data_IF_272982354405
#
_entry.id   IF_272982354405
#
_cell.length_a   1.000
_cell.length_b   1.000
_cell.length_c   1.000
_cell.angle_alpha   90.00
_cell.angle_beta   90.00
_cell.angle_gamma   90.00
#
_symmetry.space_group_name_H-M   'P 1'
#
loop_
_entity.id
_entity.type
_entity.pdbx_description
1 polymer ?
#
# COMPACT_ATOMS: atom_id res chain seq x y z
N UNK A 1 18.86 -19.20 -7.46
CA UNK A 1 18.53 -20.67 -8.44
C UNK A 1 16.68 -20.88 -8.31
N UNK A 2 15.92 -20.92 -7.29
CA UNK A 2 14.97 -21.41 -7.44
C UNK A 2 13.72 -20.63 -8.41
N UNK A 3 13.93 -19.43 -8.25
CA UNK A 3 13.49 -18.14 -9.56
C UNK A 3 13.65 -18.50 -11.29
N UNK A 4 14.64 -19.12 -11.35
CA UNK A 4 15.43 -19.41 -12.75
C UNK A 4 15.16 -20.47 -13.17
N UNK A 5 14.94 -21.68 -12.32
CA UNK A 5 14.99 -22.88 -12.89
C UNK A 5 16.78 -23.51 -12.31
N UNK A 6 17.64 -23.54 -13.57
CA UNK A 6 19.32 -23.71 -13.52
C UNK A 6 19.77 -22.42 -13.23
N UNK A 7 21.20 -22.77 -12.89
CA UNK A 7 22.24 -21.75 -12.67
C UNK A 7 22.24 -20.85 -14.00
N UNK A 8 22.78 -22.07 -14.82
CA UNK A 8 22.52 -21.68 -16.49
C UNK A 8 21.86 -20.96 -17.33
N UNK A 9 20.26 -21.37 -17.01
CA UNK A 9 19.14 -20.35 -17.40
C UNK A 9 19.42 -18.83 -16.45
N UNK A 10 19.77 -19.26 -15.26
CA UNK A 10 19.96 -17.59 -14.37
C UNK A 10 20.75 -16.96 -14.69
N UNK A 11 21.87 -17.38 -15.46
CA UNK A 11 22.95 -16.64 -16.28
C UNK A 11 22.93 -16.34 -17.16
N UNK A 12 22.13 -16.92 -18.31
CA UNK A 12 21.52 -16.39 -19.71
C UNK A 12 20.42 -15.02 -19.47
N UNK A 13 19.67 -15.15 -18.46
CA UNK A 13 18.64 -14.29 -18.09
C UNK A 13 19.30 -13.29 -17.55
N UNK A 14 19.96 -12.72 -16.96
CA UNK A 14 20.79 -12.09 -16.49
C UNK A 14 22.03 -11.17 -17.70
N UNK A 15 22.36 -12.40 -18.39
CA UNK A 15 22.77 -11.63 -19.38
C UNK A 15 22.07 -10.57 -20.75
N UNK A 16 21.03 -11.67 -20.65
CA UNK A 16 20.16 -10.99 -21.56
C UNK A 16 19.37 -9.59 -21.15
N UNK A 17 18.77 -9.52 -20.03
CA UNK A 17 18.74 -8.39 -18.83
C UNK A 17 19.17 -8.41 -17.70
N UNK A 18 20.33 -7.92 -17.23
CA UNK A 18 20.69 -8.02 -16.09
C UNK A 18 19.99 -7.17 -14.72
N UNK A 19 18.87 -6.11 -15.14
CA UNK A 19 17.91 -5.48 -14.60
C UNK A 19 16.76 -6.65 -13.57
N UNK A 20 16.85 -7.87 -14.52
CA UNK A 20 15.79 -8.93 -13.33
C UNK A 20 16.60 -9.18 -12.30
N UNK A 21 17.55 -8.88 -12.09
CA UNK A 21 18.45 -8.71 -10.70
C UNK A 21 17.32 -8.25 -9.45
N UNK A 22 17.27 -6.53 -9.97
CA UNK A 22 16.14 -5.71 -9.42
C UNK A 22 15.04 -6.40 -9.52
N UNK A 23 13.83 -6.84 -10.23
CA UNK A 23 12.97 -7.01 -10.57
C UNK A 23 12.59 -8.04 -9.49
N UNK A 24 13.08 -9.26 -10.11
CA UNK A 24 13.01 -10.31 -9.09
C UNK A 24 13.45 -10.94 -7.94
N UNK A 25 14.70 -10.12 -7.41
CA UNK A 25 15.33 -10.29 -5.89
C UNK A 25 15.40 -9.40 -5.37
N UNK A 26 14.24 -9.98 -3.84
CA UNK A 26 14.50 -9.29 -2.78
C UNK A 26 15.54 -8.79 -2.50
N UNK A 27 15.91 -7.69 -2.24
CA UNK A 27 17.50 -7.43 -1.39
C UNK A 27 18.87 -6.99 -2.19
N UNK A 28 17.60 -6.73 -3.38
CA UNK A 28 18.89 -6.29 -4.52
C UNK A 28 18.09 -4.95 -5.01
N UNK A 29 18.63 -4.06 -4.57
CA UNK A 29 18.75 -2.74 -5.19
C UNK A 29 18.66 -2.29 -6.17
N UNK A 30 17.96 -1.33 -7.46
CA UNK A 30 18.58 -0.60 -8.59
C UNK A 30 20.33 -0.73 -8.44
N UNK A 31 20.78 0.15 -7.58
CA UNK A 31 21.94 0.88 -8.02
C UNK A 31 23.08 -0.52 -7.46
N UNK A 32 22.71 -1.72 -6.84
CA UNK A 32 23.55 -2.84 -7.57
C UNK A 32 23.27 -3.73 -8.90
N UNK A 33 21.77 -3.63 -9.50
CA UNK A 33 21.74 -4.32 -10.62
C UNK A 33 22.27 -3.23 -11.53
N UNK A 34 22.10 -1.87 -11.52
CA UNK A 34 22.70 -1.01 -12.98
C UNK A 34 24.60 -1.40 -12.65
N UNK A 35 25.16 -1.53 -11.17
CA UNK A 35 26.70 -1.66 -11.39
C UNK A 35 26.88 -3.02 -12.23
N UNK A 36 26.28 -4.36 -12.09
CA UNK A 36 25.97 -5.22 -12.58
C UNK A 36 25.67 -4.99 -14.18
N UNK A 37 25.15 -4.33 -14.69
CA UNK A 37 24.47 -3.92 -15.69
C UNK A 37 25.76 -3.32 -16.70
N UNK A 38 26.42 -1.91 -15.92
CA UNK A 38 27.22 -1.45 -17.03
C UNK A 38 28.59 -2.04 -16.55
N UNK A 39 28.74 -2.35 -15.24
CA UNK A 39 30.39 -3.74 -15.14
C UNK A 39 30.39 -4.39 -16.10
N UNK A 40 29.48 -5.43 -15.40
CA UNK A 40 29.44 -7.06 -16.10
C UNK A 40 29.08 -7.35 -17.09
N UNK A 41 27.96 -6.69 -17.52
CA UNK A 41 27.11 -6.82 -18.54
C UNK A 41 27.71 -6.07 -19.91
N UNK A 42 28.22 -4.68 -19.78
CA UNK A 42 28.70 -4.04 -20.55
C UNK A 42 27.33 -3.27 -21.20
N UNK A 43 26.55 -2.95 -20.73
CA UNK A 43 24.98 -2.42 -21.25
C UNK A 43 25.35 -0.80 -20.96
N UNK A 44 25.30 -0.19 -22.29
CA UNK A 44 25.58 1.52 -22.71
C UNK A 44 24.22 2.09 -21.57
N UNK A 45 24.99 3.53 -21.69
CA UNK A 45 24.16 4.06 -20.35
C UNK A 45 22.66 4.61 -20.83
N UNK A 46 22.42 4.53 -22.22
CA UNK A 46 21.13 4.86 -22.66
C UNK A 46 20.37 3.91 -23.61
N UNK A 47 20.65 2.29 -23.08
CA UNK A 47 20.08 0.99 -23.51
C UNK A 47 19.26 1.05 -22.82
N UNK A 48 17.94 0.90 -23.70
CA UNK A 48 16.78 0.90 -23.53
C UNK A 48 15.84 0.12 -22.14
N UNK A 49 16.88 -0.97 -21.52
CA UNK A 49 16.50 -1.65 -20.83
C UNK A 49 16.90 -1.35 -19.48
N UNK A 50 18.09 0.01 -19.47
CA UNK A 50 18.17 0.73 -18.14
C UNK A 50 17.45 1.66 -18.22
N UNK A 51 17.16 2.20 -19.07
CA UNK A 51 16.06 3.68 -18.74
C UNK A 51 14.50 3.08 -18.55
N UNK A 52 14.30 1.77 -18.78
CA UNK A 52 12.90 1.32 -18.27
C UNK A 52 13.20 0.91 -16.69
N UNK A 53 14.40 0.02 -16.21
CA UNK A 53 14.59 -0.09 -14.88
C UNK A 53 14.46 1.37 -14.24
N UNK A 54 15.30 2.45 -14.95
CA UNK A 54 14.64 3.51 -13.99
C UNK A 54 13.57 4.18 -13.87
N UNK A 55 12.94 3.91 -15.11
CA UNK A 55 11.60 4.69 -15.25
C UNK A 55 10.88 3.40 -13.79
N UNK A 56 10.91 2.07 -13.27
CA UNK A 56 10.58 0.78 -12.81
C UNK A 56 11.08 1.52 -10.66
N UNK A 57 12.22 2.17 -10.92
CA UNK A 57 12.96 2.57 -9.87
C UNK A 57 12.24 3.66 -9.36
N UNK A 58 12.01 4.61 -10.54
CA UNK A 58 11.25 5.74 -10.09
C UNK A 58 9.79 5.78 -9.44
N UNK A 59 9.35 5.03 -10.32
CA UNK A 59 7.91 4.75 -9.40
C UNK A 59 7.94 4.16 -8.01
N UNK A 60 9.12 2.87 -8.23
CA UNK A 60 9.29 2.65 -6.57
C UNK A 60 9.55 3.09 -5.38
N UNK A 61 10.28 4.08 -5.74
CA UNK A 61 11.23 5.51 -4.48
C UNK A 61 9.94 6.02 -4.45
N UNK A 62 8.82 6.45 -5.65
CA UNK A 62 7.59 7.33 -5.32
C UNK A 62 6.71 6.65 -4.19
N UNK A 63 6.18 5.45 -4.66
CA UNK A 63 5.25 4.84 -3.73
C UNK A 63 6.47 4.71 -1.96
N UNK A 64 7.30 4.64 -2.08
CA UNK A 64 8.49 4.12 -0.60
C UNK A 64 8.11 5.78 0.07
N UNK A 65 8.55 6.93 -0.57
CA UNK A 65 9.07 7.70 0.06
C UNK A 65 7.52 8.41 0.48
N UNK A 66 6.67 8.81 -1.03
CA UNK A 66 5.60 9.24 -0.24
C UNK A 66 4.49 8.75 -0.31
N UNK A 67 4.26 7.16 0.20
CA UNK A 67 3.36 6.57 -0.17
C UNK A 67 2.47 6.41 -1.28
N UNK A 68 2.40 6.69 -2.23
CA UNK A 68 1.48 6.57 -3.30
C UNK A 68 1.81 5.77 -4.15
N UNK A 69 1.01 5.00 -4.39
CA UNK A 69 0.84 3.55 -5.38
C UNK A 69 0.76 3.80 -6.41
N UNK A 70 0.59 5.27 -7.38
CA UNK A 70 0.85 5.47 -8.46
C UNK A 70 1.59 6.81 -9.04
N UNK A 71 1.45 7.04 -9.82
CA UNK A 71 1.70 8.75 -10.26
C UNK A 71 0.92 8.73 -11.55
N UNK A 72 0.67 10.19 -11.80
CA UNK A 72 0.03 10.81 -12.93
C UNK A 72 1.05 10.23 -14.23
N UNK A 73 0.53 10.01 -14.83
CA UNK A 73 1.29 9.78 -16.46
C UNK A 73 1.62 11.09 -16.99
N UNK A 74 0.75 12.37 -17.02
CA UNK A 74 1.33 13.75 -17.05
C UNK A 74 2.94 14.19 -16.33
N UNK A 75 3.05 13.55 -15.07
CA UNK A 75 4.07 13.54 -13.89
C UNK A 75 5.36 12.56 -14.54
N UNK A 76 4.86 11.13 -14.91
CA UNK A 76 6.25 10.37 -15.34
C UNK A 76 7.43 11.14 -15.73
N UNK A 77 7.61 12.14 -17.02
CA UNK A 77 8.50 12.85 -17.55
C UNK A 77 9.76 13.32 -16.24
N UNK A 78 8.56 14.05 -15.13
CA UNK A 78 8.95 14.77 -14.34
C UNK A 78 9.87 14.00 -13.17
N UNK A 79 9.23 13.06 -12.88
CA UNK A 79 9.47 12.50 -11.86
C UNK A 79 10.92 11.21 -12.18
N UNK A 80 10.94 10.86 -13.80
CA UNK A 80 11.84 10.11 -14.07
C UNK A 80 13.02 10.81 -14.31
N UNK A 81 13.11 12.13 -14.83
CA UNK A 81 14.16 13.29 -14.78
C UNK A 81 14.75 13.43 -13.40
N UNK A 82 13.50 13.95 -12.13
CA UNK A 82 14.00 14.22 -10.99
C UNK A 82 15.26 12.96 -10.44
N UNK A 83 14.72 11.68 -10.48
CA UNK A 83 15.26 10.50 -10.06
C UNK A 83 16.77 10.33 -10.58
N UNK A 84 16.75 10.78 -11.69
CA UNK A 84 17.86 10.37 -12.77
C UNK A 84 18.84 11.47 -12.09
N UNK A 85 18.70 12.77 -11.61
CA UNK A 85 19.38 13.99 -11.14
C UNK A 85 19.46 13.61 -9.53
N UNK A 86 18.78 13.62 -9.12
CA UNK A 86 18.91 13.62 -7.65
C UNK A 86 19.58 11.96 -7.16
N UNK A 87 18.89 11.27 -7.54
CA UNK A 87 19.52 9.80 -6.92
C UNK A 87 20.62 9.35 -7.61
N UNK A 88 20.81 8.94 -9.52
CA UNK A 88 21.67 9.15 -10.09
C UNK A 88 23.17 10.08 -10.30
N UNK A 89 22.57 10.82 -10.13
CA UNK A 89 23.38 11.99 -10.36
C UNK A 89 23.83 11.75 -12.12
N UNK A 90 23.18 11.86 -12.61
CA UNK A 90 23.19 11.71 -14.06
C UNK A 90 21.75 12.81 -14.96
N UNK A 91 22.54 12.93 -16.40
CA UNK A 91 22.27 13.72 -17.20
C UNK A 91 20.46 13.18 -17.58
N UNK A 92 19.50 14.02 -17.60
CA UNK A 92 18.29 13.01 -17.87
C UNK A 92 18.04 12.68 -19.04
N UNK A 93 17.27 11.77 -19.35
CA UNK A 93 17.47 11.69 -20.82
C UNK A 93 15.97 12.25 -21.33
N UNK A 94 16.17 12.61 -22.90
CA UNK A 94 14.95 12.89 -23.20
C UNK A 94 13.59 12.29 -23.35
N UNK A 95 12.34 12.88 -23.40
CA UNK A 95 11.03 12.42 -23.45
C UNK A 95 10.67 11.33 -24.22
N UNK A 96 11.35 11.16 -25.78
CA UNK A 96 11.12 10.07 -26.21
C UNK A 96 11.57 9.06 -25.77
N UNK A 97 13.16 9.12 -25.28
CA UNK A 97 13.61 7.68 -24.85
C UNK A 97 12.78 7.42 -23.65
N UNK A 98 12.23 7.91 -22.56
CA UNK A 98 11.15 7.95 -21.59
C UNK A 98 10.08 7.04 -21.96
N UNK A 99 9.36 7.65 -22.72
CA UNK A 99 8.21 7.69 -23.45
C UNK A 99 8.19 5.82 -23.90
N UNK A 100 9.63 5.63 -24.82
CA UNK A 100 9.55 4.28 -25.39
C UNK A 100 9.65 3.37 -24.36
N UNK A 101 10.32 3.79 -23.20
CA UNK A 101 10.49 2.68 -21.63
C UNK A 101 9.60 2.51 -21.60
N UNK A 102 8.66 3.56 -21.23
CA UNK A 102 6.95 3.43 -20.67
C UNK A 102 6.52 2.75 -21.55
N UNK A 103 6.58 2.52 -22.87
CA UNK A 103 5.74 1.59 -23.55
C UNK A 103 6.42 -0.10 -23.48
N UNK A 104 7.85 -0.08 -23.64
CA UNK A 104 7.88 -1.71 -23.37
C UNK A 104 7.91 -1.81 -21.81
N UNK A 105 7.51 -1.30 -20.55
CA UNK A 105 7.24 -1.26 -19.58
C UNK A 105 5.85 -1.69 -19.75
N UNK A 106 4.93 -1.35 -19.95
CA UNK A 106 3.34 -1.50 -19.92
C UNK A 106 3.20 -2.73 -21.17
N UNK A 107 3.79 -3.28 -22.40
CA UNK A 107 3.89 -4.50 -23.17
C UNK A 107 4.27 -5.72 -22.50
N UNK A 108 5.53 -5.14 -21.62
CA UNK A 108 5.88 -6.67 -20.75
C UNK A 108 5.33 -6.76 -18.75
N UNK A 109 3.97 -6.33 -19.03
CA UNK A 109 3.19 -5.85 -17.63
C UNK A 109 4.01 -5.83 -16.94
N UNK A 110 5.04 -4.60 -16.97
CA UNK A 110 6.00 -4.22 -15.65
C UNK A 110 4.91 -3.23 -14.95
N UNK A 111 4.47 -2.23 -15.84
CA UNK A 111 3.18 -0.96 -15.43
C UNK A 111 1.83 -1.08 -15.78
N UNK A 112 0.85 -0.84 -14.90
CA UNK A 112 -0.17 -0.10 -15.60
C UNK A 112 -0.41 0.90 -15.88
N UNK A 113 -1.17 1.36 -16.35
CA UNK A 113 -2.05 2.31 -16.97
C UNK A 113 -3.32 2.51 -17.10
N UNK A 114 -4.29 3.23 -15.85
CA UNK A 114 -5.28 2.99 -16.12
C UNK A 114 -6.28 4.73 -15.96
N UNK A 115 -7.05 4.75 -17.25
CA UNK A 115 -7.30 6.29 -17.19
C UNK A 115 -8.83 6.15 -15.96
N UNK A 116 -8.98 7.26 -15.58
CA UNK A 116 -10.34 7.80 -14.73
C UNK A 116 -11.37 8.92 -16.04
N UNK A 117 -12.25 8.50 -15.89
CA UNK A 117 -13.14 9.25 -16.90
C UNK A 117 -14.02 9.66 -15.72
N UNK A 118 -13.72 11.50 -15.54
CA UNK A 118 -14.25 12.19 -14.94
C UNK A 118 -16.24 12.53 -14.92
N UNK A 119 -17.19 12.68 -14.30
CA UNK A 119 -18.65 12.43 -14.22
C UNK A 119 -18.34 13.98 -14.75
N UNK A 120 -17.62 14.88 -14.14
CA UNK A 120 -17.98 16.15 -14.27
C UNK A 120 -17.63 16.94 -15.51
N UNK A 121 -17.06 16.40 -16.33
CA UNK A 121 -16.56 17.07 -17.74
C UNK A 121 -15.62 17.36 -18.22
N UNK A 122 -14.59 17.05 -16.56
CA UNK A 122 -13.10 17.46 -16.80
C UNK A 122 -12.02 16.60 -17.90
N UNK A 123 -11.25 16.41 -17.95
CA UNK A 123 -10.00 15.92 -18.96
C UNK A 123 -10.28 14.73 -18.35
N UNK A 124 -10.09 13.13 -19.03
CA UNK A 124 -9.58 12.20 -18.88
C UNK A 124 -8.09 12.13 -18.07
N UNK A 125 -7.85 11.33 -16.51
CA UNK A 125 -6.50 11.63 -15.92
C UNK A 125 -5.99 10.07 -16.17
N UNK A 126 -5.08 10.21 -16.55
CA UNK A 126 -4.32 8.73 -16.49
C UNK A 126 -3.19 8.38 -15.62
N UNK A 127 -3.59 7.43 -14.54
CA UNK A 127 -2.28 6.67 -13.53
C UNK A 127 -1.50 5.74 -14.21
N UNK A 128 -0.07 5.64 -14.02
CA UNK A 128 0.93 4.96 -13.89
C UNK A 128 1.43 4.42 -12.62
N UNK A 129 0.97 3.07 -12.65
CA UNK A 129 1.21 1.69 -11.50
C UNK A 129 2.47 0.96 -11.75
N UNK A 130 3.53 0.59 -10.96
CA UNK A 130 3.66 -0.73 -10.92
C UNK A 130 3.07 -1.91 -10.70
N UNK A 131 3.16 -2.86 -11.54
CA UNK A 131 2.06 -3.84 -11.65
C UNK A 131 1.44 -4.27 -10.15
N UNK A 132 2.47 -4.71 -9.51
CA UNK A 132 2.18 -4.99 -8.17
C UNK A 132 1.55 -4.09 -7.12
N UNK A 133 1.49 -2.38 -7.21
CA UNK A 133 0.79 -2.09 -6.22
C UNK A 133 -0.68 -2.05 -6.55
N UNK A 134 -0.59 -1.87 -8.41
CA UNK A 134 -1.96 -2.20 -8.81
C UNK A 134 -3.06 -3.29 -8.53
N UNK A 135 -2.00 -4.46 -8.62
CA UNK A 135 -2.33 -5.61 -8.27
C UNK A 135 -2.88 -5.47 -6.66
N UNK A 136 -2.14 -5.46 -5.93
CA UNK A 136 -2.92 -5.38 -4.41
C UNK A 136 -3.83 -4.19 -4.62
N UNK A 137 -4.21 -3.24 -5.07
CA UNK A 137 -5.31 -2.37 -4.86
C UNK A 137 -6.70 -3.60 -5.42
N UNK A 138 -6.64 -3.83 -6.30
CA UNK A 138 -7.64 -4.45 -7.04
C UNK A 138 -7.68 -5.32 -6.17
N UNK A 139 -7.05 -6.53 -5.46
CA UNK A 139 -6.90 -7.34 -4.47
C UNK A 139 -7.56 -7.05 -3.39
N UNK A 140 -6.69 -5.84 -2.30
CA UNK A 140 -7.76 -5.22 -1.48
C UNK A 140 -9.18 -5.30 -2.02
N UNK A 141 -9.80 -3.83 -3.08
CA UNK A 141 -10.67 -3.97 -3.41
C UNK A 141 -11.93 -5.00 -3.49
N UNK A 142 -11.13 -6.23 -4.06
CA UNK A 142 -11.74 -7.18 -4.01
C UNK A 142 -12.50 -8.24 -3.45
N UNK A 143 -11.74 -8.37 -2.04
CA UNK A 143 -11.33 -8.99 -0.89
C UNK A 143 -12.64 -7.93 0.29
N UNK A 144 -12.19 -6.82 0.24
CA UNK A 144 -13.40 -5.71 0.58
C UNK A 144 -14.73 -6.09 0.37
N UNK A 145 -14.89 -6.12 -0.87
CA UNK A 145 -15.75 -6.61 -1.30
C UNK A 145 -16.50 -7.52 -1.65
N UNK A 146 -15.50 -8.87 -0.97
CA UNK A 146 -16.19 -9.88 -0.63
C UNK A 146 -16.75 -10.03 0.98
N UNK A 147 -15.50 -9.21 1.80
CA UNK A 147 -16.13 -9.20 3.23
C UNK A 147 -17.94 -8.54 3.41
N UNK A 148 -17.93 -7.37 2.58
CA UNK A 148 -19.08 -6.56 2.40
C UNK A 148 -19.97 -7.73 2.27
N UNK A 149 -19.92 -8.28 1.14
CA UNK A 149 -21.23 -9.08 0.06
C UNK A 149 -21.70 -10.55 1.27
N UNK A 150 -20.26 -10.67 1.95
CA UNK A 150 -20.80 -12.24 2.46
C UNK A 150 -21.53 -11.77 4.16
N UNK A 151 -22.56 -10.51 3.84
CA UNK A 151 -22.85 -10.09 5.33
C UNK A 151 -23.62 -10.75 6.29
N UNK A 152 -24.13 -12.41 6.08
CA UNK A 152 -25.38 -12.79 6.55
C UNK A 152 -24.78 -13.05 8.07
N UNK A 153 -24.25 -12.21 8.73
CA UNK A 153 -23.53 -12.44 9.78
C UNK A 153 -24.13 -11.62 11.00
N UNK A 154 -25.24 -11.80 11.91
CA UNK A 154 -25.51 -10.89 13.14
C UNK A 154 -24.34 -10.88 13.89
N UNK A 155 -23.27 -11.47 13.77
CA UNK A 155 -21.76 -11.16 14.58
C UNK A 155 -21.52 -10.18 14.60
N UNK A 156 -21.87 -9.14 15.98
CA UNK A 156 -21.47 -7.73 15.77
C UNK A 156 -22.37 -6.73 16.27
N UNK A 157 -23.58 -6.93 15.78
CA UNK A 157 -24.79 -6.61 16.44
C UNK A 157 -24.89 -6.42 17.74
N UNK A 158 -25.03 -4.67 18.53
CA UNK A 158 -25.12 -4.63 19.68
C UNK A 158 -25.95 -3.86 19.50
N UNK A 159 -26.87 -3.84 20.76
CA UNK A 159 -27.61 -2.89 20.91
C UNK A 159 -27.32 -1.07 20.87
N UNK A 160 -27.24 -0.08 20.39
CA UNK A 160 -26.63 1.47 20.77
C UNK A 160 -26.85 1.70 21.50
N UNK A 161 -27.65 1.55 22.57
CA UNK A 161 -27.61 1.72 24.07
C UNK A 161 -26.39 1.13 24.76
N UNK A 162 -26.24 -0.13 24.55
CA UNK A 162 -25.09 -0.99 25.46
C UNK A 162 -24.30 -0.76 24.92
N UNK A 163 -23.75 0.16 23.63
CA UNK A 163 -22.95 0.66 23.24
C UNK A 163 -22.29 2.21 23.61
N UNK A 164 -23.63 2.94 23.88
CA UNK A 164 -23.39 3.85 24.93
C UNK A 164 -23.19 4.09 26.11
N UNK A 165 -23.80 3.37 26.59
CA UNK A 165 -23.63 2.69 28.15
C UNK A 165 -22.46 2.24 28.36
N UNK A 166 -21.27 1.38 27.45
CA UNK A 166 -20.05 0.86 27.37
C UNK A 166 -19.02 1.66 27.36
N UNK A 167 -19.20 3.08 26.43
CA UNK A 167 -18.64 4.11 26.11
C UNK A 167 -18.65 4.66 27.00
N UNK A 168 -19.15 5.31 28.19
CA UNK A 168 -19.46 5.88 29.32
C UNK A 168 -18.59 5.36 30.63
N UNK A 169 -18.90 3.78 30.60
CA UNK A 169 -18.28 3.18 31.78
C UNK A 169 -16.67 2.95 31.33
N UNK A 170 -16.18 2.92 29.92
CA UNK A 170 -14.63 3.19 29.77
C UNK A 170 -14.62 4.45 30.36
N UNK A 171 -15.02 5.62 29.69
CA UNK A 171 -14.31 7.02 29.88
C UNK A 171 -14.21 6.90 31.57
N UNK A 172 -15.26 6.71 32.16
CA UNK A 172 -15.04 6.94 33.58
C UNK A 172 -13.87 6.21 34.59
N UNK A 173 -13.74 4.73 34.10
CA UNK A 173 -12.35 3.90 34.30
C UNK A 173 -11.65 4.26 33.98
N UNK A 174 -10.95 4.97 32.79
CA UNK A 174 -9.49 4.66 31.93
C UNK A 174 -9.07 6.41 32.35
N UNK A 175 -10.48 7.57 32.50
CA UNK A 175 -10.05 8.79 33.09
C UNK A 175 -9.64 9.77 32.01
N UNK A 176 -10.62 9.50 30.54
CA UNK A 176 -10.71 10.38 29.77
C UNK A 176 -12.02 10.33 29.04
N UNK A 177 -12.10 11.16 28.16
CA UNK A 177 -13.06 11.96 27.47
C UNK A 177 -13.21 11.65 26.05
N UNK A 178 -13.59 11.12 25.50
CA UNK A 178 -13.75 10.84 23.39
C UNK A 178 -14.71 12.26 23.44
N UNK A 179 -14.01 12.80 21.81
CA UNK A 179 -14.64 13.44 21.58
C UNK A 179 -16.10 13.10 20.79
N UNK A 180 -16.93 14.00 20.16
CA UNK A 180 -18.53 13.36 19.69
C UNK A 180 -17.97 12.50 18.17
N UNK A 181 -16.28 13.18 17.53
CA UNK A 181 -16.09 12.28 16.32
C UNK A 181 -15.46 10.90 16.73
N UNK A 182 -14.58 10.72 18.03
CA UNK A 182 -14.35 9.42 18.39
C UNK A 182 -15.60 8.46 18.89
N UNK A 183 -16.15 9.35 19.71
CA UNK A 183 -17.67 8.34 20.05
C UNK A 183 -18.41 8.31 18.67
N UNK A 184 -18.35 8.48 17.97
CA UNK A 184 -19.31 7.90 16.60
C UNK A 184 -18.41 6.84 15.84
N UNK A 185 -17.05 7.14 16.07
CA UNK A 185 -16.57 6.36 15.20
C UNK A 185 -16.08 5.19 15.85
N UNK A 186 -16.69 4.85 17.32
CA UNK A 186 -16.95 3.68 17.92
C UNK A 186 -18.37 3.26 17.72
N UNK A 187 -19.18 3.99 17.66
CA UNK A 187 -20.57 3.65 17.09
C UNK A 187 -20.56 2.94 15.77
N UNK A 188 -19.68 3.56 14.75
CA UNK A 188 -19.96 3.17 13.35
C UNK A 188 -19.49 2.00 13.38
N UNK A 189 -18.73 1.46 14.42
CA UNK A 189 -18.61 -0.11 14.38
C UNK A 189 -19.41 -1.41 14.59
N UNK A 190 -20.05 -0.43 15.39
CA UNK A 190 -21.58 -1.71 15.69
C UNK A 190 -22.71 -1.48 16.01
N UNK A 191 -22.91 -0.14 14.58
CA UNK A 191 -24.18 -0.01 14.52
C UNK A 191 -24.73 -0.42 13.44
N UNK A 192 -26.32 -0.97 13.28
CA UNK A 192 -26.76 -1.51 12.16
C UNK A 192 -26.71 -1.78 10.96
N UNK A 193 -26.41 -0.45 10.18
CA UNK A 193 -25.25 -0.58 9.03
C UNK A 193 -23.99 -1.07 8.97
N UNK A 194 -23.64 -2.33 9.76
CA UNK A 194 -22.55 -2.86 9.95
C UNK A 194 -22.12 -3.35 8.13
N UNK A 195 -21.38 -2.06 8.02
CA UNK A 195 -20.23 -3.00 7.12
C UNK A 195 -19.05 -3.52 7.41
N UNK A 196 -19.10 -4.77 6.99
CA UNK A 196 -18.31 -5.53 7.95
C UNK A 196 -16.56 -5.18 7.46
N UNK A 197 -16.54 -3.95 6.84
CA UNK A 197 -15.12 -3.22 6.57
C UNK A 197 -15.33 -1.72 7.13
N UNK A 198 -15.07 -1.01 8.24
CA UNK A 198 -14.68 0.22 8.94
C UNK A 198 -13.39 0.50 8.45
N UNK A 199 -13.18 1.74 8.06
CA UNK A 199 -11.85 2.73 7.98
C UNK A 199 -11.84 3.53 9.28
N UNK A 200 -11.04 3.72 9.75
CA UNK A 200 -11.02 5.08 10.88
C UNK A 200 -9.61 5.60 10.36
N UNK A 201 -10.00 7.31 10.25
CA UNK A 201 -8.96 8.26 9.28
C UNK A 201 -8.66 8.74 10.51
N UNK A 202 -7.66 9.52 10.18
CA UNK A 202 -7.02 11.05 11.13
C UNK A 202 -5.52 11.22 11.25
N UNK A 203 -5.00 12.49 11.09
CA UNK A 203 -3.87 12.79 11.63
C UNK A 203 -3.00 12.41 12.84
N UNK A 204 -1.62 12.64 13.11
CA UNK A 204 -0.94 11.87 14.05
C UNK A 204 -2.18 12.85 15.32
N UNK A 205 -1.74 12.21 16.49
CA UNK A 205 -2.38 12.62 17.22
C UNK A 205 -3.88 12.83 17.81
N UNK A 206 -4.71 12.13 16.38
CA UNK A 206 -6.19 11.95 16.38
C UNK A 206 -6.81 11.19 17.34
N UNK A 207 -5.90 10.44 18.32
CA UNK A 207 -6.65 9.45 18.99
C UNK A 207 -7.09 8.00 18.75
N UNK A 208 -6.42 7.96 17.84
CA UNK A 208 -6.77 6.76 16.72
C UNK A 208 -6.49 5.22 17.36
N UNK A 209 -5.69 5.29 18.66
CA UNK A 209 -4.90 4.00 19.07
C UNK A 209 -6.39 3.97 20.50
N UNK A 210 -6.50 5.15 20.58
CA UNK A 210 -7.61 5.30 21.77
C UNK A 210 -8.91 4.70 21.45
N UNK A 211 -9.55 4.92 20.39
CA UNK A 211 -11.04 4.77 19.63
C UNK A 211 -10.18 2.87 19.43
N UNK A 212 -9.36 2.37 19.15
CA UNK A 212 -9.27 1.32 18.56
C UNK A 212 -9.40 0.57 20.09
N UNK A 213 -8.80 1.20 21.35
CA UNK A 213 -8.65 0.24 22.68
C UNK A 213 -9.76 0.33 22.88
N UNK A 214 -11.18 1.58 22.70
CA UNK A 214 -12.60 1.88 23.10
C UNK A 214 -13.18 0.53 22.97
N UNK A 215 -12.86 0.29 21.18
CA UNK A 215 -14.04 -0.25 20.63
C UNK A 215 -13.58 -1.91 21.16
N UNK A 216 -12.43 -2.47 21.65
CA UNK A 216 -12.21 -3.74 22.31
C UNK A 216 -12.76 -3.49 23.10
N UNK A 217 -12.71 -2.56 24.03
CA UNK A 217 -14.00 -2.84 25.55
C UNK A 217 -15.05 -2.77 25.30
N UNK A 218 -15.81 -2.03 24.40
CA UNK A 218 -16.84 -1.82 24.02
C UNK A 218 -17.69 -3.21 23.66
N UNK A 219 -16.89 -4.01 22.77
CA UNK A 219 -16.98 -4.76 22.34
C UNK A 219 -17.24 -6.14 23.63
N UNK A 220 -16.27 -6.29 24.21
CA UNK A 220 -16.10 -7.22 25.57
C UNK A 220 -17.21 -6.80 26.54
N UNK A 221 -17.59 -5.76 27.07
CA UNK A 221 -18.48 -5.04 27.59
C UNK A 221 -20.28 -5.66 27.67
N UNK A 222 -20.02 -5.39 25.93
CA UNK A 222 -21.52 -5.52 25.60
C UNK A 222 -22.03 -6.61 25.41
N UNK A 223 -20.61 -7.46 24.97
CA UNK A 223 -21.01 -9.17 24.57
C UNK A 223 -20.84 -10.00 26.06
N UNK A 224 -20.51 -9.50 27.03
CA UNK A 224 -20.38 -10.44 28.27
C UNK A 224 -18.80 -11.18 28.12
N UNK A 225 -18.05 -10.98 27.03
CA UNK A 225 -16.84 -11.77 26.35
C UNK A 225 -15.91 -11.26 27.09
N UNK A 226 -14.85 -12.07 27.67
CA UNK A 226 -12.96 -11.60 27.19
C UNK A 226 -12.59 -11.43 26.50
N UNK A 227 -11.78 -10.79 26.04
CA UNK A 227 -10.95 -10.75 25.02
C UNK A 227 -9.87 -12.10 25.39
N UNK A 228 -9.77 -13.01 23.71
CA UNK A 228 -9.25 -13.95 23.68
C UNK A 228 -8.52 -13.94 21.97
N UNK A 229 -7.42 -14.22 22.04
CA UNK A 229 -6.41 -14.10 20.52
C UNK A 229 -7.85 -14.58 19.22
N UNK A 230 -8.31 -15.72 19.87
CA UNK A 230 -9.13 -16.97 19.23
C UNK A 230 -10.48 -15.87 18.01
N UNK A 231 -11.11 -14.87 19.36
CA UNK A 231 -12.12 -13.89 18.44
C UNK A 231 -11.52 -12.79 18.21
N UNK A 232 -10.38 -11.96 18.08
CA UNK A 232 -9.85 -10.91 17.82
C UNK A 232 -8.76 -10.08 17.48
N UNK A 233 -8.26 -10.35 15.79
CA UNK A 233 -6.86 -10.26 15.79
C UNK A 233 -6.12 -8.75 15.51
N UNK A 234 -4.92 -8.36 16.28
CA UNK A 234 -4.95 -7.33 15.85
C UNK A 234 -3.48 -7.40 15.13
N UNK A 235 -3.10 -6.47 14.17
CA UNK A 235 -2.60 -6.37 12.92
C UNK A 235 -1.81 -4.95 12.77
N UNK A 236 -0.21 -4.95 13.11
CA UNK A 236 0.33 -3.94 12.88
C UNK A 236 1.51 -4.03 11.48
N UNK A 237 1.99 -3.05 10.84
CA UNK A 237 2.45 -2.81 9.73
C UNK A 237 3.85 -3.41 10.29
N UNK A 238 4.30 -2.70 11.23
CA UNK A 238 5.59 -2.88 12.10
C UNK A 238 5.34 -3.09 13.60
N UNK A 239 6.91 -3.71 14.10
CA UNK A 239 6.61 -4.53 15.04
C UNK A 239 6.55 -3.31 16.11
N UNK A 240 7.50 -2.13 15.96
CA UNK A 240 7.12 -0.92 16.97
C UNK A 240 5.47 -0.62 17.16
N UNK A 241 4.42 -0.50 15.98
CA UNK A 241 2.63 -0.46 15.91
C UNK A 241 2.67 -1.00 16.90
N UNK A 242 2.94 -2.71 16.81
CA UNK A 242 2.32 -3.77 16.74
C UNK A 242 2.56 -3.69 18.51
N UNK A 243 3.90 -3.55 18.92
CA UNK A 243 4.45 -3.46 20.60
C UNK A 243 3.29 -2.44 21.05
N UNK A 244 3.30 -1.24 20.54
CA UNK A 244 2.42 -0.08 21.29
C UNK A 244 0.83 -0.31 20.95
N UNK A 245 0.48 -0.99 20.00
CA UNK A 245 -1.23 -1.34 20.23
C UNK A 245 -1.30 -2.62 20.89
N UNK A 246 -0.52 -3.71 21.34
CA UNK A 246 -0.37 -4.58 22.52
C UNK A 246 -0.85 -3.68 24.11
N UNK A 247 0.38 -2.47 24.23
CA UNK A 247 0.46 -2.24 25.73
C UNK A 247 -0.99 -1.13 25.75
N UNK A 248 -1.59 -0.65 24.48
CA UNK A 248 -2.66 -0.07 24.55
C UNK A 248 -3.65 -0.67 24.92
N UNK A 249 -4.01 -1.99 24.78
CA UNK A 249 -4.91 -2.41 24.67
C UNK A 249 -4.44 -4.22 25.64
#
# INVERSE_FOLDING_TARGET
>A
IKKFGTGKMALEEIKENPYVLYQKFSGIGFATADKVALGGCQIARDDIRRVTAILLYALETQAQMAGNTFIWVDDMYRVVKETMRNVLHEVAFPDEVIRKAATIAREDSLVVVQGSKPTDGRKPMFCMYLYKYWFYECDIAYLCTMIHTNSNSTYGLVDSQDVDEAIVSIEAEDGFSLDDTQKNAVRTVFGSDIKNVTVITGGPGSGKTTIIKTIIKTWQIARGLRYNEDSMLLCAPTGRASARMREAT
#
